data_IF_385020241734
#
_entry.id   IF_385020241734
#
_cell.length_a   1.000
_cell.length_b   1.000
_cell.length_c   1.000
_cell.angle_alpha   90.00
_cell.angle_beta   90.00
_cell.angle_gamma   90.00
#
_symmetry.space_group_name_H-M   'P 1'
#
loop_
_entity.id
_entity.type
_entity.pdbx_description
1 polymer ?
#
# COMPACT_ATOMS: atom_id res chain seq x y z
N UNK A 1 -2.66 -31.89 -22.58
CA UNK A 1 -2.59 -30.93 -23.46
C UNK A 1 -1.97 -30.36 -22.31
N UNK A 2 -0.71 -30.18 -22.34
CA UNK A 2 -0.26 -29.13 -21.00
C UNK A 2 -0.35 -27.68 -21.31
N UNK A 3 -1.42 -26.90 -21.03
CA UNK A 3 -1.22 -25.29 -21.44
C UNK A 3 -0.92 -24.44 -20.18
N UNK A 4 -0.12 -23.50 -20.52
CA UNK A 4 -0.02 -22.53 -19.13
C UNK A 4 -0.95 -21.52 -19.94
N UNK A 5 -2.26 -21.80 -19.13
CA UNK A 5 -3.53 -21.26 -18.43
C UNK A 5 -3.96 -19.66 -18.13
N UNK A 6 -2.86 -19.72 -17.18
CA UNK A 6 -3.03 -18.53 -16.89
C UNK A 6 -1.05 -17.62 -17.06
N UNK A 7 -0.94 -17.93 -18.19
CA UNK A 7 0.16 -17.43 -18.84
C UNK A 7 1.50 -17.28 -17.74
N UNK A 8 1.87 -17.98 -16.68
CA UNK A 8 3.10 -17.99 -16.22
C UNK A 8 4.18 -18.60 -16.38
N UNK A 9 4.59 -19.16 -17.85
CA UNK A 9 5.24 -19.73 -18.34
C UNK A 9 5.79 -21.11 -17.85
N UNK A 10 4.76 -21.14 -16.82
CA UNK A 10 4.83 -23.28 -16.37
C UNK A 10 3.97 -23.65 -16.82
N UNK A 11 3.94 -25.15 -16.85
CA UNK A 11 3.27 -26.16 -17.71
C UNK A 11 2.12 -26.52 -16.53
N UNK A 12 1.02 -25.60 -16.60
CA UNK A 12 -0.37 -26.44 -15.55
C UNK A 12 -0.82 -27.34 -15.80
N UNK A 13 -1.48 -28.06 -14.68
CA UNK A 13 -1.52 -29.66 -14.35
C UNK A 13 -3.07 -29.00 -14.54
N UNK A 14 -3.73 -29.56 -15.63
CA UNK A 14 -4.90 -29.79 -15.90
C UNK A 14 -5.21 -31.58 -15.46
N UNK A 15 -5.90 -31.82 -14.18
CA UNK A 15 -6.18 -32.84 -13.83
C UNK A 15 -8.07 -32.92 -13.52
N UNK A 16 -7.85 -34.05 -14.79
CA UNK A 16 -9.37 -34.82 -15.12
C UNK A 16 -10.03 -35.46 -13.72
N UNK A 17 -11.17 -34.96 -13.03
CA UNK A 17 -11.58 -35.47 -12.48
C UNK A 17 -13.19 -36.26 -12.67
N UNK A 18 -13.53 -37.53 -12.08
CA UNK A 18 -14.94 -37.74 -12.59
C UNK A 18 -16.43 -37.13 -12.51
N UNK A 19 -16.18 -35.79 -12.40
CA UNK A 19 -17.26 -35.01 -11.77
C UNK A 19 -16.95 -33.60 -12.48
N UNK A 20 -16.08 -33.32 -13.28
CA UNK A 20 -15.59 -31.92 -13.61
C UNK A 20 -13.86 -31.91 -13.94
N UNK A 21 -13.55 -31.26 -14.54
CA UNK A 21 -12.06 -30.32 -14.79
C UNK A 21 -11.79 -29.51 -13.45
N UNK A 22 -10.79 -30.03 -13.07
CA UNK A 22 -10.38 -28.93 -11.91
C UNK A 22 -8.67 -28.07 -12.34
N UNK A 23 -8.87 -27.30 -12.78
CA UNK A 23 -7.47 -26.99 -12.59
C UNK A 23 -6.91 -26.77 -11.26
N UNK A 24 -5.83 -27.03 -11.47
CA UNK A 24 -4.67 -26.62 -10.36
C UNK A 24 -3.64 -26.08 -10.91
N UNK A 25 -3.77 -24.54 -10.58
CA UNK A 25 -2.78 -24.15 -10.86
C UNK A 25 -1.35 -24.41 -10.30
N UNK A 26 0.07 -24.23 -10.95
CA UNK A 26 0.89 -24.86 -10.19
C UNK A 26 1.26 -23.60 -8.96
N UNK A 27 1.08 -23.66 -7.59
CA UNK A 27 0.95 -22.90 -6.68
C UNK A 27 2.97 -22.44 -6.67
N UNK A 28 3.66 -22.39 -7.20
CA UNK A 28 4.41 -21.72 -7.56
C UNK A 28 4.52 -20.10 -8.06
N UNK A 29 4.23 -19.53 -6.87
CA UNK A 29 4.02 -17.64 -7.29
C UNK A 29 3.48 -17.27 -8.19
N UNK A 30 2.27 -17.10 -9.02
CA UNK A 30 1.90 -16.48 -9.96
C UNK A 30 2.34 -15.11 -9.13
N UNK A 31 3.78 -14.86 -10.06
CA UNK A 31 4.27 -13.23 -9.98
C UNK A 31 2.68 -12.07 -10.06
N UNK A 32 2.45 -11.27 -9.33
CA UNK A 32 1.46 -10.29 -8.91
C UNK A 32 0.96 -9.59 -10.16
N UNK A 33 -0.20 -9.67 -10.47
CA UNK A 33 -1.00 -8.78 -11.71
C UNK A 33 -1.65 -8.11 -10.89
N UNK A 34 -0.73 -6.50 -10.78
CA UNK A 34 -0.95 -5.87 -9.79
C UNK A 34 -2.45 -4.30 -10.46
N UNK A 35 -2.02 -4.47 -11.63
CA UNK A 35 -2.74 -3.18 -12.45
C UNK A 35 -3.62 -4.24 -12.81
N UNK A 36 -3.88 -5.39 -12.71
CA UNK A 36 -5.17 -6.08 -13.34
C UNK A 36 -5.38 -6.27 -14.73
N UNK A 37 -4.10 -6.33 -15.15
CA UNK A 37 -4.47 -6.23 -17.07
C UNK A 37 -4.93 -8.03 -17.23
N UNK A 38 -4.12 -8.76 -16.63
CA UNK A 38 -4.10 -10.46 -17.01
C UNK A 38 -2.73 -10.70 -17.61
N UNK A 39 -1.77 -9.79 -17.27
CA UNK A 39 -0.24 -10.05 -17.39
C UNK A 39 0.40 -9.85 -16.41
N UNK A 40 1.26 -10.94 -15.85
CA UNK A 40 2.03 -10.89 -14.57
C UNK A 40 3.19 -9.61 -14.52
N UNK A 41 3.20 -8.89 -13.56
CA UNK A 41 4.29 -7.99 -13.57
C UNK A 41 5.46 -7.98 -13.36
N UNK A 42 6.27 -9.33 -14.18
CA UNK A 42 7.58 -9.92 -13.88
C UNK A 42 8.70 -8.59 -14.31
N UNK A 43 8.69 -7.81 -14.76
CA UNK A 43 9.61 -6.97 -15.58
C UNK A 43 9.65 -5.34 -14.45
N UNK A 44 8.74 -5.53 -13.90
CA UNK A 44 8.00 -4.21 -12.81
C UNK A 44 9.43 -3.94 -11.82
N UNK A 45 10.29 -2.78 -11.55
CA UNK A 45 10.93 -2.67 -11.14
C UNK A 45 10.91 -2.89 -9.48
N UNK A 46 11.53 -3.34 -8.15
CA UNK A 46 11.26 -3.22 -7.29
C UNK A 46 12.61 -1.98 -6.41
N UNK A 47 12.07 -0.90 -6.39
CA UNK A 47 12.99 0.18 -5.95
C UNK A 47 13.72 0.16 -4.61
N UNK A 48 12.50 -0.52 -3.92
CA UNK A 48 12.73 0.06 -1.97
C UNK A 48 13.52 -1.56 -2.08
N UNK A 49 13.42 -2.48 -2.88
CA UNK A 49 14.08 -3.88 -1.97
C UNK A 49 13.25 -4.52 -1.59
N UNK A 50 11.84 -4.76 -1.53
CA UNK A 50 11.53 -5.53 -0.13
C UNK A 50 10.80 -6.44 -1.19
N UNK A 51 10.73 -6.98 -2.85
CA UNK A 51 10.39 -8.05 -3.13
C UNK A 51 9.46 -8.59 -3.48
N UNK A 52 7.76 -7.32 -3.15
CA UNK A 52 7.31 -7.00 -4.66
C UNK A 52 7.46 -5.83 -5.22
N UNK A 53 6.84 -5.79 -6.69
CA UNK A 53 6.89 -4.64 -7.70
C UNK A 53 6.29 -3.36 -7.08
N UNK A 54 7.17 -2.47 -7.62
CA UNK A 54 6.73 -0.66 -6.98
C UNK A 54 5.62 -0.42 -7.38
N UNK A 55 4.71 -1.06 -8.62
CA UNK A 55 3.45 -0.72 -8.99
C UNK A 55 2.21 -1.42 -8.45
N UNK A 56 3.28 -2.56 -7.60
CA UNK A 56 2.02 -3.53 -6.51
C UNK A 56 2.14 -2.89 -5.25
N UNK A 57 2.64 -1.78 -4.80
CA UNK A 57 3.04 -1.14 -3.52
C UNK A 57 1.83 -0.10 -3.56
N UNK A 58 1.24 0.30 -2.13
CA UNK A 58 0.37 1.54 -2.33
C UNK A 58 -0.71 1.09 -3.11
N UNK A 59 -1.45 -0.06 -3.28
CA UNK A 59 -2.40 -0.07 -4.17
C UNK A 59 -3.75 0.37 -3.28
N UNK A 60 -3.81 0.53 -1.93
CA UNK A 60 -4.70 0.98 -0.94
C UNK A 60 -4.82 2.22 -1.35
N UNK A 61 -6.13 2.95 -1.88
CA UNK A 61 -6.19 4.53 -1.83
C UNK A 61 -6.03 4.95 -0.11
N UNK A 62 -5.56 5.79 0.05
CA UNK A 62 -5.63 6.43 1.26
C UNK A 62 -5.83 8.11 1.27
N UNK A 63 -5.81 9.04 2.15
CA UNK A 63 -5.19 9.94 2.57
C UNK A 63 -4.25 10.08 3.32
N UNK A 64 -2.95 11.16 2.62
CA UNK A 64 -1.73 11.64 3.55
C UNK A 64 -2.30 12.21 4.63
N UNK A 65 -1.48 11.96 6.08
CA UNK A 65 -1.60 13.01 7.11
C UNK A 65 -3.32 12.51 7.50
N UNK A 66 -4.08 11.68 7.11
CA UNK A 66 -4.91 11.19 8.25
C UNK A 66 -4.51 9.47 8.74
N UNK A 67 -3.96 9.61 9.45
CA UNK A 67 -2.96 8.96 10.14
C UNK A 67 -3.61 8.00 11.74
N UNK A 68 -5.01 8.61 11.83
CA UNK A 68 -6.15 7.91 12.68
C UNK A 68 -7.08 7.48 11.97
N UNK A 69 -7.06 7.55 10.77
CA UNK A 69 -8.19 7.34 9.32
C UNK A 69 -9.74 7.44 10.08
N UNK A 70 -9.46 8.72 10.38
CA UNK A 70 -11.00 9.87 10.91
C UNK A 70 -11.59 10.20 9.73
N UNK A 71 -10.95 10.51 8.50
CA UNK A 71 -11.23 11.27 7.57
C UNK A 71 -11.12 13.14 7.41
N UNK A 72 -10.40 13.01 8.41
CA UNK A 72 -10.04 14.58 8.51
C UNK A 72 -8.49 14.83 9.00
N UNK A 73 -7.49 15.42 8.34
CA UNK A 73 -6.18 15.76 8.95
C UNK A 73 -6.36 17.17 9.50
N UNK A 74 -5.66 16.83 11.04
CA UNK A 74 -6.21 17.30 12.07
C UNK A 74 -5.50 16.85 13.33
N UNK A 75 -5.27 18.22 14.20
CA UNK A 75 -4.14 17.53 15.27
C UNK A 75 -4.41 16.14 16.18
N UNK A 76 -5.07 15.25 15.57
CA UNK A 76 -5.37 13.89 16.15
C UNK A 76 -4.50 13.22 15.63
N UNK A 77 -4.25 13.55 14.40
CA UNK A 77 -2.91 12.80 13.74
C UNK A 77 -1.96 12.76 14.23
N UNK A 78 -1.20 13.84 14.28
CA UNK A 78 0.33 13.52 14.90
C UNK A 78 -0.15 13.43 15.83
N UNK A 79 -1.29 13.23 17.08
CA UNK A 79 -1.20 12.89 18.62
C UNK A 79 -1.08 11.30 18.56
N UNK A 80 -1.45 10.54 17.20
CA UNK A 80 -1.38 9.45 16.66
C UNK A 80 -0.48 8.87 16.79
N UNK A 81 0.45 9.76 15.91
CA UNK A 81 2.04 9.04 15.55
C UNK A 81 2.66 9.28 16.73
N UNK A 82 2.82 10.19 17.59
CA UNK A 82 3.30 10.07 18.92
C UNK A 82 3.26 9.03 20.14
N UNK A 83 1.52 8.65 20.42
CA UNK A 83 1.20 7.45 20.79
C UNK A 83 1.68 6.41 20.06
N UNK A 84 2.02 6.20 18.79
CA UNK A 84 2.52 4.73 18.33
C UNK A 84 3.96 4.73 18.70
N UNK A 85 4.87 5.99 18.42
CA UNK A 85 6.21 6.22 18.73
C UNK A 85 7.31 5.98 19.67
N UNK A 86 5.82 6.66 21.17
CA UNK A 86 6.98 6.75 22.88
C UNK A 86 6.22 6.43 23.58
N UNK A 87 4.88 6.32 23.29
CA UNK A 87 3.68 5.83 24.41
C UNK A 87 2.97 4.25 23.74
N UNK A 88 3.63 3.17 23.81
CA UNK A 88 3.05 2.10 23.05
C UNK A 88 2.11 2.04 22.22
N UNK A 89 1.40 2.67 21.81
CA UNK A 89 -0.16 2.86 21.46
C UNK A 89 0.07 2.04 20.24
N UNK A 90 -1.42 1.55 19.53
CA UNK A 90 -1.24 0.63 18.45
C UNK A 90 -0.50 1.31 17.22
N UNK A 91 0.15 0.04 16.30
CA UNK A 91 0.93 0.10 14.77
C UNK A 91 -0.46 0.95 14.09
N UNK A 92 -0.51 2.06 13.49
CA UNK A 92 -1.03 2.43 12.20
C UNK A 92 -1.62 1.39 11.06
N UNK A 93 -2.30 0.99 11.15
CA UNK A 93 -2.89 0.25 9.80
C UNK A 93 -2.47 0.84 8.32
N UNK A 94 -1.93 2.17 8.28
CA UNK A 94 -1.79 2.59 7.12
C UNK A 94 -0.34 3.16 7.76
N UNK A 95 1.00 2.73 7.62
CA UNK A 95 1.48 3.87 7.70
C UNK A 95 2.11 4.89 6.79
N UNK A 96 1.47 4.55 5.42
CA UNK A 96 1.78 6.05 4.87
C UNK A 96 0.84 7.04 4.81
N UNK A 97 -0.05 6.75 5.57
CA UNK A 97 -0.94 7.73 6.06
C UNK A 97 -0.38 8.90 7.16
N UNK A 98 0.58 8.24 7.57
CA UNK A 98 1.40 8.57 8.98
C UNK A 98 2.63 9.31 8.47
N UNK A 99 3.28 8.79 7.49
CA UNK A 99 4.49 9.28 7.20
C UNK A 99 4.24 10.54 5.72
N UNK A 100 4.02 11.95 6.72
CA UNK A 100 3.53 12.62 6.26
C UNK A 100 4.69 13.46 5.57
N UNK A 101 5.68 13.68 5.36
CA UNK A 101 6.59 14.09 4.70
C UNK A 101 7.20 13.04 4.06
N UNK A 102 6.81 11.67 3.56
CA UNK A 102 7.19 11.22 2.08
C UNK A 102 8.47 11.16 2.15
N UNK A 103 9.24 10.37 3.17
CA UNK A 103 10.47 10.26 3.38
C UNK A 103 10.79 8.76 3.18
N UNK A 104 9.74 7.78 3.52
CA UNK A 104 9.68 6.33 3.58
C UNK A 104 10.19 6.23 5.25
N UNK A 105 9.90 6.73 6.32
CA UNK A 105 10.29 6.76 7.67
C UNK A 105 9.40 7.47 8.32
N UNK A 106 8.48 6.29 8.84
CA UNK A 106 7.67 6.64 10.20
C UNK A 106 8.22 6.83 11.64
N UNK A 107 8.47 8.64 12.02
CA UNK A 107 9.50 9.52 12.56
C UNK A 107 8.47 10.34 13.10
N UNK A 108 9.15 11.00 14.61
CA UNK A 108 8.76 12.28 14.69
C UNK A 108 9.08 13.42 13.45
N UNK A 109 9.84 13.19 12.64
CA UNK A 109 9.31 14.53 11.81
C UNK A 109 8.30 14.73 10.78
N UNK A 110 7.55 13.58 10.96
CA UNK A 110 6.31 13.28 9.93
C UNK A 110 5.01 14.63 11.29
N UNK A 111 5.51 14.13 12.29
CA UNK A 111 4.34 14.85 13.45
C UNK A 111 4.55 16.24 12.97
N UNK A 112 5.73 16.58 13.44
CA UNK A 112 6.67 18.26 12.96
C UNK A 112 5.76 18.45 12.25
N UNK A 113 6.21 17.91 10.54
CA UNK A 113 5.97 18.19 9.45
C UNK A 113 4.55 18.58 9.30
N UNK A 114 3.39 17.45 9.79
CA UNK A 114 2.05 17.76 9.94
C UNK A 114 1.37 19.20 10.58
N UNK A 115 2.05 19.13 11.93
CA UNK A 115 1.76 20.58 12.55
C UNK A 115 2.29 21.29 12.34
N UNK A 116 3.63 21.50 11.52
CA UNK A 116 3.66 23.25 10.75
C UNK A 116 3.09 23.26 9.54
N UNK A 117 2.21 21.72 8.76
CA UNK A 117 1.23 22.60 8.13
C UNK A 117 0.08 23.21 8.56
N UNK A 118 -0.46 22.53 9.37
CA UNK A 118 -1.90 22.82 9.99
C UNK A 118 -1.99 24.68 10.89
N UNK A 119 -0.79 24.27 11.75
CA UNK A 119 -0.89 26.21 12.76
C UNK A 119 0.46 27.28 11.88
N UNK A 120 1.33 26.80 11.49
CA UNK A 120 2.31 27.65 10.85
C UNK A 120 2.17 27.78 9.56
N UNK A 121 1.76 27.34 8.54
CA UNK A 121 1.75 27.64 7.50
C UNK A 121 2.53 26.96 5.94
N UNK A 122 3.04 25.92 6.75
CA UNK A 122 4.28 25.15 6.53
C UNK A 122 3.77 24.67 5.32
N UNK A 123 4.34 23.82 3.93
CA UNK A 123 4.15 23.08 2.65
C UNK A 123 3.39 22.12 3.18
N UNK A 124 1.87 22.01 2.28
CA UNK A 124 1.51 20.54 2.23
C UNK A 124 2.13 19.31 1.48
N UNK A 125 1.45 18.71 2.61
CA UNK A 125 1.85 17.11 2.52
C UNK A 125 1.70 16.46 1.17
N UNK A 126 2.93 15.65 0.58
CA UNK A 126 2.97 15.18 -0.83
C UNK A 126 1.81 14.77 -1.15
N UNK A 127 1.13 14.48 -2.33
CA UNK A 127 0.12 13.30 -2.64
C UNK A 127 0.29 12.03 -1.94
N UNK A 128 -0.78 11.36 -1.56
CA UNK A 128 -2.22 11.75 -1.63
C UNK A 128 -2.70 12.62 -0.42
N UNK A 129 -2.44 13.68 -0.31
CA UNK A 129 -2.97 14.54 0.73
C UNK A 129 -4.63 15.21 0.46
N UNK A 130 -4.55 15.70 -0.38
CA UNK A 130 -6.43 16.91 -1.24
C UNK A 130 -6.65 15.67 -1.70
N UNK A 131 -6.56 14.46 -2.15
CA UNK A 131 -7.41 14.15 -3.20
C UNK A 131 -6.88 12.37 -2.45
N UNK A 132 -7.62 11.35 -2.29
CA UNK A 132 -7.27 9.85 -2.22
C UNK A 132 -6.78 9.41 -3.17
N UNK A 133 -5.70 8.83 -2.62
CA UNK A 133 -5.24 7.71 -3.82
C UNK A 133 -3.78 7.10 -3.86
N UNK A 134 -3.29 6.00 -4.27
CA UNK A 134 -2.18 5.36 -3.96
C UNK A 134 -1.05 6.41 -3.82
N UNK A 135 -0.08 5.50 -2.82
CA UNK A 135 1.12 6.14 -2.41
C UNK A 135 1.84 6.45 -4.07
N UNK A 136 2.55 7.48 -4.70
CA UNK A 136 3.02 7.62 -5.77
C UNK A 136 4.76 7.34 -5.43
N UNK A 137 5.15 7.15 -4.49
CA UNK A 137 6.30 6.97 -4.47
C UNK A 137 6.60 4.97 -3.61
N UNK A 138 7.16 4.90 -3.99
CA UNK A 138 7.65 3.41 -3.53
C UNK A 138 8.59 3.46 -2.30
N UNK A 139 8.28 2.95 -1.29
CA UNK A 139 9.13 2.52 0.07
C UNK A 139 8.78 1.49 0.69
N UNK A 140 9.37 1.56 1.87
CA UNK A 140 8.86 -0.06 2.72
C UNK A 140 7.88 0.41 3.16
N UNK A 141 6.98 1.31 3.05
CA UNK A 141 6.01 1.84 4.34
C UNK A 141 4.94 0.97 3.78
N UNK A 142 3.67 0.98 4.26
CA UNK A 142 2.58 0.14 3.47
C UNK A 142 1.24 0.63 3.73
N UNK A 143 0.48 0.79 3.45
CA UNK A 143 -1.17 0.74 3.85
C UNK A 143 -1.85 -0.38 3.50
N UNK A 144 -1.86 -0.76 4.51
CA UNK A 144 -2.47 -2.45 4.62
C UNK A 144 -4.12 -2.20 4.98
N UNK A 145 -4.84 -1.53 5.76
CA UNK A 145 -5.89 -0.86 5.45
C UNK A 145 -6.36 0.77 5.75
N UNK A 146 -6.99 1.20 4.79
CA UNK A 146 -7.51 2.68 4.96
C UNK A 146 -9.37 2.39 4.99
N UNK A 147 -10.39 2.74 5.26
CA UNK A 147 -11.65 2.71 5.34
C UNK A 147 -12.43 2.85 3.89
N UNK A 148 -12.67 1.96 3.05
CA UNK A 148 -12.99 2.49 1.74
C UNK A 148 -14.38 3.88 2.15
N UNK A 149 -15.02 4.17 2.34
CA UNK A 149 -15.86 4.94 2.88
C UNK A 149 -15.40 6.69 2.91
N UNK A 150 -13.90 6.49 3.15
CA UNK A 150 -13.16 7.95 2.88
C UNK A 150 -12.42 7.70 2.04
N UNK A 151 -11.84 6.84 1.40
CA UNK A 151 -11.23 6.64 0.01
C UNK A 151 -11.84 5.97 -0.82
N UNK A 152 -13.30 6.46 -1.80
CA UNK A 152 -14.07 5.81 -2.55
C UNK A 152 -13.24 5.51 -3.81
#
# INVERSE_FOLDING_TARGET
MIGDIDADGQPDLVRGAYHGFEVTFNETLDPPDCDYDGVADVDEPDLDGDGIPDDCQGLSPFRRGDCNRDGSTDIADPIYVELYLFLSGATPACLDACDTNDDGTLNIADSIYLLTTLFSGGALPPSPFDVCGPDPTADPLTCESYPDPLCP
#
